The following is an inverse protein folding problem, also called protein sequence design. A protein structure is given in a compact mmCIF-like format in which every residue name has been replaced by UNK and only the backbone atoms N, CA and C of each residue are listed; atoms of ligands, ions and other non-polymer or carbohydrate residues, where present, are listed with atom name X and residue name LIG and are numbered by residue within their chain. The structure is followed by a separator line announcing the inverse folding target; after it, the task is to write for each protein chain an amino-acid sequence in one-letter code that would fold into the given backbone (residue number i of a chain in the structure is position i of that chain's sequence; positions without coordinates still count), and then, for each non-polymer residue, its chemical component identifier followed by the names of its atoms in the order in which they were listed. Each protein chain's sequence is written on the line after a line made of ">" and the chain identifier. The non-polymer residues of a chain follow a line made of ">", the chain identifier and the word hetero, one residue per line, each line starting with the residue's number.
data_IF_942760398723
#
_entry.id   IF_942760398723
#
_cell.length_a   1.000
_cell.length_b   1.000
_cell.length_c   1.000
_cell.angle_alpha   90.00
_cell.angle_beta   90.00
_cell.angle_gamma   90.00
#
_symmetry.space_group_name_H-M   'P 1'
#
loop_
_entity.id
_entity.type
_entity.pdbx_description
1 polymer ?
#
# COMPACT_ATOMS: atom_id res chain seq x y z
N UNK A 1 10.52 35.54 15.43
CA UNK A 1 11.39 34.24 16.02
C UNK A 1 12.23 33.81 14.74
N UNK A 2 13.00 33.59 14.68
CA UNK A 2 14.05 32.89 13.44
C UNK A 2 14.09 31.54 13.71
N UNK A 3 13.21 30.97 12.40
CA UNK A 3 13.14 29.21 12.34
C UNK A 3 13.99 29.08 13.21
N UNK A 4 14.20 27.88 13.70
CA UNK A 4 15.75 27.10 14.18
C UNK A 4 16.22 26.54 12.87
N UNK A 5 17.90 26.66 12.82
CA UNK A 5 18.19 25.61 11.50
C UNK A 5 18.35 24.42 12.09
N UNK A 6 17.81 23.38 11.02
CA UNK A 6 17.86 22.17 11.63
C UNK A 6 18.94 21.64 10.37
N UNK A 7 18.65 20.13 9.88
CA UNK A 7 19.55 19.38 9.06
C UNK A 7 18.89 19.42 7.97
N UNK A 8 19.45 19.44 6.57
CA UNK A 8 18.44 19.85 5.15
C UNK A 8 17.23 19.07 5.16
N UNK A 9 17.84 17.38 5.14
CA UNK A 9 16.80 16.54 5.63
C UNK A 9 15.05 16.72 6.43
N UNK A 10 15.65 17.28 7.57
CA UNK A 10 14.38 17.56 8.38
C UNK A 10 14.29 18.92 7.77
N UNK A 11 14.87 20.24 6.87
CA UNK A 11 13.69 21.06 7.00
C UNK A 11 12.58 20.89 5.32
N UNK A 12 13.59 19.91 4.62
CA UNK A 12 13.07 19.81 2.98
C UNK A 12 12.11 18.26 3.39
N UNK A 13 11.87 17.79 4.43
CA UNK A 13 10.94 16.30 4.90
C UNK A 13 9.41 16.86 5.22
N UNK A 14 8.45 16.77 3.89
CA UNK A 14 6.65 17.10 3.98
C UNK A 14 6.36 15.79 4.58
N UNK A 15 5.84 16.33 5.87
CA UNK A 15 4.55 15.27 6.46
C UNK A 15 3.59 14.88 5.07
N UNK A 16 3.13 13.99 5.46
CA UNK A 16 1.78 13.31 4.97
C UNK A 16 0.49 14.03 4.52
N UNK A 17 0.62 14.07 3.46
CA UNK A 17 -0.95 14.92 2.92
C UNK A 17 -1.76 13.96 3.48
N UNK A 18 -1.65 12.50 3.36
CA UNK A 18 -3.04 11.82 4.09
C UNK A 18 -3.66 12.11 5.31
N UNK A 19 -2.46 12.57 6.07
CA UNK A 19 -2.17 12.39 8.04
C UNK A 19 -3.11 13.84 7.49
N UNK A 20 -2.93 14.83 7.53
CA UNK A 20 -3.04 16.14 7.16
C UNK A 20 -4.65 16.21 7.02
N UNK A 21 -5.13 15.28 6.18
CA UNK A 21 -6.73 15.46 5.55
C UNK A 21 -7.12 14.56 6.83
N UNK A 22 -6.40 13.41 6.84
CA UNK A 22 -7.31 12.09 8.25
C UNK A 22 -7.65 13.29 9.53
N UNK A 23 -6.48 13.73 9.96
CA UNK A 23 -6.70 14.98 11.19
C UNK A 23 -7.72 15.88 10.76
N UNK A 24 -7.82 16.85 9.72
CA UNK A 24 -9.19 17.89 9.77
C UNK A 24 -9.94 16.77 9.65
N UNK A 25 -10.30 16.00 8.82
CA UNK A 25 -11.21 15.20 8.75
C UNK A 25 -11.96 14.50 10.09
N UNK A 26 -10.93 14.36 10.90
CA UNK A 26 -11.37 13.71 12.60
C UNK A 26 -11.95 14.74 13.58
N UNK A 27 -11.46 15.79 13.00
CA UNK A 27 -11.60 16.92 13.82
C UNK A 27 -13.17 17.19 13.84
N UNK A 28 -14.04 17.22 12.33
CA UNK A 28 -14.86 17.80 12.32
C UNK A 28 -16.06 16.75 12.60
N UNK A 29 -15.15 15.26 12.55
CA UNK A 29 -16.26 14.14 13.03
C UNK A 29 -16.42 14.52 14.70
N UNK A 30 -15.26 14.71 15.29
CA UNK A 30 -15.29 15.48 16.99
C UNK A 30 -16.40 16.28 17.09
N UNK A 31 -16.11 17.01 16.07
CA UNK A 31 -17.34 18.39 16.12
C UNK A 31 -18.87 18.28 16.19
N UNK A 32 -19.06 17.07 15.87
CA UNK A 32 -20.32 16.59 15.28
C UNK A 32 -20.73 16.81 14.38
N UNK A 33 -20.05 16.77 12.84
CA UNK A 33 -20.40 16.41 11.58
C UNK A 33 -20.54 15.14 11.45
N UNK A 34 -21.47 14.45 10.89
CA UNK A 34 -21.69 13.22 10.25
C UNK A 34 -20.71 12.96 9.26
N UNK A 35 -19.80 12.55 8.68
CA UNK A 35 -18.84 12.19 7.57
C UNK A 35 -18.81 11.10 7.09
N UNK A 36 -19.07 10.30 5.94
CA UNK A 36 -18.47 9.33 5.77
C UNK A 36 -17.11 9.33 4.65
N UNK A 37 -16.15 8.74 5.89
CA UNK A 37 -14.69 9.04 5.89
C UNK A 37 -14.00 7.88 5.02
N UNK A 38 -13.77 7.51 3.93
CA UNK A 38 -13.31 6.46 3.08
C UNK A 38 -11.39 7.16 3.39
N UNK A 39 -10.96 8.11 3.55
CA UNK A 39 -9.61 8.63 3.88
C UNK A 39 -8.63 7.34 4.45
N UNK A 40 -9.45 6.62 5.39
CA UNK A 40 -8.16 5.92 6.40
C UNK A 40 -8.19 4.90 5.52
N UNK A 41 -6.66 4.12 5.49
CA UNK A 41 -6.58 3.28 4.84
C UNK A 41 -5.80 2.20 5.68
N UNK A 42 -7.20 2.19 7.16
CA UNK A 42 -6.82 0.97 7.94
C UNK A 42 -8.59 0.39 8.29
N UNK A 43 -8.35 -0.34 9.35
CA UNK A 43 -9.25 -1.36 9.41
C UNK A 43 -9.94 -1.06 10.65
N UNK A 44 -11.37 -0.77 10.88
CA UNK A 44 -12.25 -0.26 11.77
C UNK A 44 -12.18 -2.08 13.08
N UNK A 45 -11.65 -2.64 14.14
CA UNK A 45 -11.59 -3.49 14.91
C UNK A 45 -13.01 -3.84 15.12
N UNK A 46 -14.02 -3.04 15.25
CA UNK A 46 -15.38 -3.48 15.22
C UNK A 46 -15.98 -4.33 14.25
N UNK A 47 -15.30 -3.66 13.25
CA UNK A 47 -16.10 -4.07 11.74
C UNK A 47 -15.39 -5.34 11.64
N UNK A 48 -13.74 -5.17 11.38
CA UNK A 48 -13.04 -6.21 11.01
C UNK A 48 -11.83 -6.54 12.04
N UNK A 49 -12.12 -7.47 13.11
CA UNK A 49 -11.27 -7.93 14.12
C UNK A 49 -10.06 -8.62 13.68
N UNK A 50 -9.25 -8.20 14.11
CA UNK A 50 -7.93 -9.67 14.21
C UNK A 50 -8.89 -11.13 13.97
N UNK A 51 -8.28 -12.33 13.47
CA UNK A 51 -8.35 -13.56 13.65
C UNK A 51 -8.40 -13.77 15.46
N UNK A 52 -9.76 -14.62 15.89
CA UNK A 52 -9.18 -14.94 17.48
C UNK A 52 -8.31 -15.65 18.14
N UNK A 53 -7.63 -16.57 16.82
CA UNK A 53 -6.67 -17.60 17.62
C UNK A 53 -5.51 -16.63 17.67
N UNK A 54 -5.38 -15.86 16.65
CA UNK A 54 -4.01 -14.80 16.71
C UNK A 54 -4.52 -13.64 17.68
N UNK A 55 -5.78 -13.40 18.33
CA UNK A 55 -5.87 -12.26 19.34
C UNK A 55 -5.29 -13.59 20.59
N UNK A 56 -5.82 -14.62 20.63
CA UNK A 56 -6.20 -15.44 22.00
C UNK A 56 -4.28 -15.94 22.00
N UNK A 57 -3.25 -16.21 20.97
CA UNK A 57 -1.86 -16.65 21.27
C UNK A 57 -1.18 -15.02 21.60
N UNK A 58 -1.75 -13.66 21.46
CA UNK A 58 -0.79 -12.39 21.53
C UNK A 58 -1.13 -12.19 23.09
N UNK A 59 -2.37 -12.87 23.35
CA UNK A 59 -2.58 -12.71 25.11
C UNK A 59 -2.08 -13.46 26.04
N UNK A 60 -1.76 -15.02 25.54
CA UNK A 60 -1.22 -16.10 26.01
C UNK A 60 0.20 -15.53 25.79
N UNK A 61 1.00 -15.33 24.86
CA UNK A 61 2.61 -15.04 24.70
C UNK A 61 2.52 -14.20 25.63
N UNK A 62 2.10 -12.64 25.81
CA UNK A 62 2.09 -11.90 27.14
C UNK A 62 1.94 -12.35 28.48
N UNK A 63 0.93 -13.30 28.78
CA UNK A 63 1.04 -14.37 30.42
C UNK A 63 2.42 -14.94 30.40
N UNK A 64 2.99 -15.57 29.22
CA UNK A 64 4.37 -16.32 29.31
C UNK A 64 5.30 -15.09 29.13
N UNK A 65 4.97 -14.44 29.62
CA UNK A 65 5.89 -13.35 29.63
C UNK A 65 7.11 -13.04 28.77
N UNK A 66 7.15 -13.08 27.42
CA UNK A 66 7.60 -13.09 26.33
C UNK A 66 7.56 -11.50 26.17
N UNK A 67 8.60 -10.72 26.96
CA UNK A 67 8.57 -9.35 26.82
C UNK A 67 10.45 -8.64 26.76
N UNK A 68 10.97 -9.21 26.44
CA UNK A 68 12.45 -9.05 26.32
C UNK A 68 12.57 -9.05 24.64
N UNK A 69 14.02 -7.98 24.57
CA UNK A 69 13.76 -7.90 23.38
C UNK A 69 14.38 -9.03 22.23
N UNK A 70 13.37 -9.06 21.03
CA UNK A 70 13.80 -9.80 20.00
C UNK A 70 15.57 -9.87 19.55
N UNK A 71 15.31 -10.85 18.69
CA UNK A 71 16.73 -10.51 17.79
C UNK A 71 16.88 -9.74 16.80
N UNK A 72 17.61 -8.70 16.23
CA UNK A 72 17.46 -8.24 15.28
C UNK A 72 16.79 -8.41 13.76
N UNK A 73 16.60 -9.71 13.19
CA UNK A 73 16.52 -10.56 12.79
C UNK A 73 15.13 -10.59 12.81
N UNK A 74 14.46 -10.75 14.33
CA UNK A 74 12.83 -11.16 14.57
C UNK A 74 13.57 -13.02 14.53
N UNK A 75 12.59 -13.30 15.66
CA UNK A 75 12.59 -14.70 16.44
C UNK A 75 12.70 -15.42 15.62
N UNK A 76 13.75 -16.68 15.40
CA UNK A 76 13.79 -17.61 14.27
C UNK A 76 12.75 -18.87 14.47
N UNK A 77 11.43 -18.85 15.07
CA UNK A 77 10.19 -19.71 15.00
C UNK A 77 9.53 -18.67 14.14
N UNK A 78 9.34 -17.42 13.87
CA UNK A 78 8.90 -16.53 13.31
C UNK A 78 9.73 -17.01 11.94
N UNK A 79 10.59 -16.77 11.67
CA UNK A 79 11.28 -16.91 10.44
C UNK A 79 11.02 -18.00 9.62
N UNK A 80 10.72 -19.02 10.54
CA UNK A 80 10.91 -20.78 9.95
C UNK A 80 9.35 -20.55 9.50
N UNK A 81 8.52 -20.00 10.52
CA UNK A 81 6.78 -20.30 10.53
C UNK A 81 6.57 -19.21 8.84
N UNK A 82 7.13 -18.12 8.47
CA UNK A 82 6.94 -17.05 7.20
C UNK A 82 7.39 -18.06 6.21
N UNK A 83 8.72 -18.85 6.28
CA UNK A 83 9.23 -19.48 5.23
C UNK A 83 8.48 -20.43 5.30
N UNK A 84 7.41 -21.26 5.82
CA UNK A 84 6.57 -22.07 5.49
C UNK A 84 5.49 -21.59 4.59
N UNK A 85 4.95 -20.34 5.23
CA UNK A 85 3.08 -19.92 4.91
C UNK A 85 3.85 -18.92 3.55
N UNK A 86 4.62 -18.68 3.48
CA UNK A 86 4.70 -18.32 1.90
C UNK A 86 5.18 -19.27 0.69
N UNK A 87 5.66 -20.56 1.20
CA UNK A 87 5.90 -21.53 0.09
C UNK A 87 4.68 -22.33 0.19
N UNK A 88 3.63 -22.33 1.19
CA UNK A 88 2.75 -23.48 0.89
C UNK A 88 1.29 -22.47 0.48
N UNK A 89 1.51 -21.14 0.31
CA UNK A 89 0.49 -20.18 0.07
C UNK A 89 0.76 -19.55 -1.45
N UNK A 90 2.43 -18.96 -1.28
CA UNK A 90 2.82 -18.34 -2.95
C UNK A 90 3.54 -19.41 -3.57
N UNK A 91 4.01 -20.52 -3.02
CA UNK A 91 5.72 -21.26 -3.74
C UNK A 91 6.41 -20.25 -3.84
N UNK A 92 6.65 -19.83 -2.94
CA UNK A 92 7.82 -19.10 -2.70
C UNK A 92 8.88 -19.69 -1.64
N UNK A 93 10.17 -20.46 -2.05
CA UNK A 93 11.49 -20.91 -1.40
C UNK A 93 12.52 -20.35 -1.31
N UNK A 94 12.09 -19.59 0.33
CA UNK A 94 13.36 -18.82 0.91
C UNK A 94 13.82 -19.61 2.29
N UNK A 95 14.88 -19.55 2.93
CA UNK A 95 15.35 -20.39 3.56
C UNK A 95 15.07 -18.78 4.82
N UNK A 96 15.06 -19.17 6.44
CA UNK A 96 15.00 -18.09 7.31
C UNK A 96 16.22 -17.07 7.32
N UNK A 97 17.10 -17.20 7.19
CA UNK A 97 18.37 -16.18 6.46
C UNK A 97 17.86 -15.63 5.77
N UNK A 98 17.53 -15.76 4.60
CA UNK A 98 16.68 -14.98 3.74
C UNK A 98 15.66 -14.31 4.19
N UNK A 99 15.16 -14.27 5.09
CA UNK A 99 14.06 -13.38 5.99
C UNK A 99 14.01 -12.39 7.03
N UNK A 100 13.57 -11.10 7.29
CA UNK A 100 13.87 -10.26 7.99
C UNK A 100 12.77 -9.65 8.60
N UNK A 101 12.29 -9.64 9.75
CA UNK A 101 11.45 -9.64 10.45
C UNK A 101 11.05 -7.85 10.90
N UNK A 102 10.58 -6.78 10.66
CA UNK A 102 10.38 -5.66 11.38
C UNK A 102 9.04 -4.78 12.05
N UNK A 103 8.86 -4.31 12.32
CA UNK A 103 7.55 -3.55 12.71
C UNK A 103 6.61 -2.98 11.95
N UNK A 104 6.33 -3.99 11.30
CA UNK A 104 5.55 -4.12 9.90
C UNK A 104 6.22 -3.23 8.49
N UNK A 105 5.55 -3.21 7.42
CA UNK A 105 6.14 -3.02 5.99
C UNK A 105 7.43 -1.70 6.18
N UNK A 106 7.25 -0.67 6.81
CA UNK A 106 7.61 0.46 6.81
C UNK A 106 9.28 0.91 6.96
N UNK A 107 9.03 0.06 8.40
CA UNK A 107 10.90 0.18 8.31
C UNK A 107 11.79 -0.99 7.40
N UNK A 108 10.95 -1.73 6.86
CA UNK A 108 11.52 -2.67 5.99
C UNK A 108 11.52 -1.74 4.48
N UNK A 109 10.50 -1.38 4.08
CA UNK A 109 10.92 -0.58 2.81
C UNK A 109 11.78 0.47 2.78
N UNK A 110 12.26 1.18 3.72
CA UNK A 110 13.27 2.09 4.55
C UNK A 110 14.68 1.72 4.58
N UNK A 111 14.68 0.82 4.93
CA UNK A 111 15.98 -0.37 5.07
C UNK A 111 16.28 -0.81 3.67
N UNK A 112 15.60 -1.11 2.88
CA UNK A 112 15.56 -1.40 1.62
C UNK A 112 16.36 -0.31 0.57
N UNK A 113 15.74 0.39 0.97
CA UNK A 113 16.52 1.69 0.32
C UNK A 113 17.72 2.36 1.15
N UNK A 114 18.08 2.04 2.01
CA UNK A 114 19.41 2.42 3.17
C UNK A 114 20.24 1.52 2.42
N UNK A 115 19.55 0.05 2.29
CA UNK A 115 20.44 -1.18 2.01
C UNK A 115 21.43 -0.42 0.69
N UNK A 116 20.13 -0.32 -0.32
CA UNK A 116 20.43 -0.23 -1.95
C UNK A 116 20.60 0.74 -2.84
N UNK A 117 20.25 2.41 -2.12
CA UNK A 117 20.07 3.15 -2.84
C UNK A 117 21.47 4.11 -2.01
N UNK A 118 22.23 5.07 -2.91
CA UNK A 118 23.28 6.17 -2.53
C UNK A 118 22.36 7.60 -2.84
N UNK A 119 23.08 8.50 -2.27
CA UNK A 119 22.97 10.07 -3.25
C UNK A 119 23.19 9.82 -5.06
N UNK A 120 22.05 10.47 -5.56
CA UNK A 120 22.01 10.44 -7.08
C UNK A 120 21.83 9.08 -7.78
N UNK A 121 21.39 8.19 -6.93
CA UNK A 121 20.94 6.57 -7.23
C UNK A 121 19.57 7.00 -7.93
N UNK A 122 19.24 7.04 -9.23
CA UNK A 122 18.08 6.84 -9.95
C UNK A 122 16.96 5.55 -9.45
N UNK A 123 15.98 5.83 -9.01
CA UNK A 123 14.76 4.92 -8.20
C UNK A 123 13.45 5.27 -9.09
N UNK A 124 13.26 4.17 -9.81
CA UNK A 124 11.85 4.12 -10.18
C UNK A 124 10.70 3.51 -9.93
N UNK A 125 9.63 4.23 -10.29
CA UNK A 125 8.77 4.21 -9.26
C UNK A 125 7.34 4.90 -10.11
N UNK A 126 5.92 4.05 -9.83
CA UNK A 126 4.63 4.78 -11.00
C UNK A 126 4.07 5.69 -9.66
N UNK A 127 3.50 6.31 -10.13
CA UNK A 127 2.39 7.09 -9.43
C UNK A 127 1.00 7.57 -10.25
N UNK A 128 -0.31 7.22 -9.27
CA UNK A 128 0.10 7.48 -8.15
C UNK A 128 0.39 6.15 -7.08
N UNK A 129 1.44 6.53 -6.32
CA UNK A 129 1.99 5.35 -5.06
C UNK A 129 2.10 5.58 -3.64
N UNK A 130 2.63 4.70 -2.82
CA UNK A 130 2.16 4.92 -1.51
C UNK A 130 4.19 5.07 -1.17
N UNK A 131 4.39 6.52 -0.67
CA UNK A 131 5.38 6.68 -0.04
C UNK A 131 6.68 6.48 -0.67
N UNK A 132 6.93 5.95 -1.86
CA UNK A 132 8.29 5.67 -2.49
C UNK A 132 8.57 7.19 -2.51
N UNK A 133 8.34 8.50 -3.04
CA UNK A 133 8.86 9.75 -3.28
C UNK A 133 9.61 10.39 -1.89
N UNK A 134 9.12 9.87 -0.64
CA UNK A 134 9.32 10.51 0.76
C UNK A 134 10.34 9.19 0.78
N UNK A 135 10.83 7.85 0.57
CA UNK A 135 12.00 7.13 1.08
C UNK A 135 13.06 7.30 -0.09
N UNK A 136 13.12 7.90 -1.66
CA UNK A 136 14.21 8.41 -2.41
C UNK A 136 14.78 9.61 -1.80
N UNK A 137 13.50 10.42 -1.33
CA UNK A 137 13.92 11.86 -0.55
C UNK A 137 14.81 11.46 0.43
N UNK A 138 14.37 10.49 1.18
CA UNK A 138 15.27 10.00 2.23
C UNK A 138 16.64 10.08 2.57
N UNK A 139 16.89 8.78 0.99
CA UNK A 139 18.03 8.60 0.81
C UNK A 139 19.30 9.26 -0.35
N UNK A 140 18.45 10.36 -0.79
CA UNK A 140 18.53 11.59 -1.40
C UNK A 140 18.90 10.83 -3.16
N UNK A 141 18.48 9.59 -3.36
CA UNK A 141 17.86 8.94 -4.42
C UNK A 141 17.34 10.02 -5.73
N UNK A 142 17.71 10.03 -7.05
CA UNK A 142 17.09 10.55 -8.05
C UNK A 142 15.62 10.00 -8.18
N UNK A 143 14.77 11.20 -8.58
CA UNK A 143 13.27 10.62 -8.90
C UNK A 143 13.05 10.04 -10.12
N UNK A 144 12.63 8.99 -10.59
CA UNK A 144 12.14 8.31 -12.13
C UNK A 144 11.17 8.17 -12.09
N UNK A 145 9.92 9.11 -11.83
CA UNK A 145 8.42 8.97 -12.02
C UNK A 145 7.77 8.54 -13.25
N UNK A 146 7.07 7.56 -12.91
CA UNK A 146 6.51 6.92 -14.00
C UNK A 146 4.97 7.30 -14.23
N UNK A 147 4.61 8.05 -14.62
CA UNK A 147 2.99 8.56 -14.63
C UNK A 147 2.15 7.66 -14.84
N UNK A 148 1.11 6.84 -14.26
CA UNK A 148 0.19 5.34 -14.63
C UNK A 148 -1.00 6.42 -14.65
N UNK A 149 -1.97 5.65 -15.88
CA UNK A 149 -3.13 6.05 -16.11
C UNK A 149 -4.17 5.09 -15.87
N UNK A 150 -5.60 5.18 -15.72
CA UNK A 150 -6.64 4.16 -15.78
C UNK A 150 -6.25 3.20 -17.41
N UNK A 151 -5.83 3.46 -18.03
CA UNK A 151 -5.89 2.59 -19.31
C UNK A 151 -5.29 1.29 -19.13
N UNK A 152 -4.18 1.83 -18.00
CA UNK A 152 -3.53 -0.01 -17.78
C UNK A 152 -3.68 0.24 -15.90
N UNK A 153 -4.45 0.32 -15.36
CA UNK A 153 -5.20 -0.18 -14.34
C UNK A 153 -3.82 0.83 -13.32
N UNK A 154 -3.47 2.03 -13.64
CA UNK A 154 -2.74 2.86 -12.72
C UNK A 154 -1.23 2.00 -12.65
N UNK A 155 -0.88 1.15 -13.60
CA UNK A 155 0.45 0.25 -13.15
C UNK A 155 1.43 0.82 -14.21
N UNK A 156 2.73 1.32 -14.18
CA UNK A 156 4.21 1.12 -14.99
C UNK A 156 3.59 0.17 -16.15
N UNK A 157 3.51 0.24 -17.69
CA UNK A 157 3.82 -0.12 -18.61
C UNK A 157 5.16 -0.73 -18.59
N UNK A 158 5.14 -1.82 -19.88
CA UNK A 158 6.86 -2.51 -20.08
C UNK A 158 7.85 -1.24 -20.59
N UNK A 159 6.75 -0.22 -21.87
CA UNK A 159 7.85 0.72 -22.25
C UNK A 159 7.89 1.67 -21.37
N UNK A 160 7.37 1.81 -20.09
CA UNK A 160 7.52 2.99 -19.20
C UNK A 160 8.70 2.59 -18.72
N UNK A 161 8.89 1.38 -18.14
CA UNK A 161 10.15 0.72 -17.33
C UNK A 161 11.37 0.74 -18.45
N UNK A 162 11.28 -0.06 -19.46
CA UNK A 162 12.24 -0.01 -20.99
C UNK A 162 12.65 1.04 -20.89
N UNK A 163 12.29 2.37 -20.88
CA UNK A 163 12.89 3.72 -21.24
C UNK A 163 13.56 4.46 -19.91
N UNK A 164 13.21 4.35 -19.15
CA UNK A 164 13.98 4.33 -17.56
C UNK A 164 14.75 3.43 -17.16
N UNK A 165 14.95 2.56 -17.36
CA UNK A 165 15.69 1.39 -16.86
C UNK A 165 16.99 1.59 -16.74
N UNK A 166 18.02 1.77 -17.61
CA UNK A 166 18.89 2.38 -17.55
C UNK A 166 19.93 2.94 -16.44
N UNK A 167 21.09 2.23 -16.12
CA UNK A 167 21.11 3.04 -15.31
C UNK A 167 20.45 2.49 -13.79
N UNK A 168 19.66 2.42 -13.54
CA UNK A 168 18.35 2.40 -12.39
C UNK A 168 18.79 1.54 -11.08
N UNK A 169 18.86 1.81 -10.06
CA UNK A 169 19.78 1.07 -8.65
C UNK A 169 18.23 0.67 -8.45
N UNK A 170 17.06 0.98 -8.33
CA UNK A 170 15.99 0.46 -7.43
C UNK A 170 14.67 0.75 -8.34
N UNK A 171 13.84 -0.51 -8.44
CA UNK A 171 12.40 -0.43 -9.18
C UNK A 171 11.70 -0.55 -8.29
N UNK A 172 10.35 0.00 -7.41
CA UNK A 172 9.55 0.02 -6.50
C UNK A 172 7.85 -0.32 -7.61
N UNK A 173 7.51 -1.41 -7.08
CA UNK A 173 6.21 -1.77 -7.13
C UNK A 173 5.54 -2.65 -6.32
N UNK A 174 4.17 -2.15 -6.06
CA UNK A 174 3.24 -1.89 -5.40
C UNK A 174 1.94 -2.91 -5.76
N UNK A 175 1.75 -4.13 -5.53
CA UNK A 175 0.56 -5.15 -6.71
C UNK A 175 0.31 -6.11 -4.88
N UNK A 176 -0.60 -6.57 -5.07
CA UNK A 176 -1.66 -5.18 -5.34
C UNK A 176 -1.74 -3.60 -4.61
N UNK A 177 -2.45 -2.80 -5.45
CA UNK A 177 -1.76 -1.62 -5.43
C UNK A 177 -2.40 -0.81 -4.14
N UNK A 178 -1.84 0.02 -3.57
CA UNK A 178 -1.95 1.39 -2.53
C UNK A 178 -1.63 2.50 -3.38
N UNK A 179 -2.49 3.52 -3.96
CA UNK A 179 -3.83 3.51 -3.44
C UNK A 179 -4.76 2.82 -4.32
N UNK A 180 -4.70 2.44 -5.52
CA UNK A 180 -5.93 2.06 -6.42
C UNK A 180 -6.58 0.87 -6.45
N UNK A 181 -5.88 -0.06 -5.69
CA UNK A 181 -6.27 -1.31 -5.54
C UNK A 181 -7.03 -2.46 -6.46
N UNK A 182 -5.77 -1.95 -7.55
CA UNK A 182 -5.53 -2.75 -8.69
C UNK A 182 -4.09 -3.35 -9.31
N UNK A 183 -3.97 -4.45 -9.80
CA UNK A 183 -3.05 -5.87 -10.11
C UNK A 183 -1.75 -5.47 -10.99
N UNK A 184 -0.73 -5.47 -11.20
CA UNK A 184 0.00 -5.99 -12.09
C UNK A 184 -0.14 -7.38 -12.72
N UNK A 185 -0.56 -6.88 -14.39
CA UNK A 185 -1.04 -8.40 -15.40
C UNK A 185 0.24 -9.16 -15.39
N UNK A 186 0.05 -10.68 -15.25
CA UNK A 186 1.17 -11.82 -15.67
C UNK A 186 2.18 -11.27 -16.90
N UNK A 187 1.58 -10.87 -17.64
CA UNK A 187 2.36 -10.68 -19.23
C UNK A 187 3.02 -9.23 -18.45
N UNK A 188 2.68 -7.92 -18.34
CA UNK A 188 3.48 -7.07 -17.51
C UNK A 188 4.80 -7.28 -16.72
N UNK A 189 4.11 -8.27 -15.98
CA UNK A 189 5.27 -8.73 -14.83
C UNK A 189 5.88 -9.15 -15.34
N UNK A 190 6.14 -10.27 -16.20
CA UNK A 190 7.04 -11.08 -16.72
C UNK A 190 8.22 -10.57 -17.70
N UNK A 191 7.58 -9.35 -18.73
CA UNK A 191 8.33 -8.83 -19.26
C UNK A 191 9.11 -7.67 -18.48
N UNK A 192 8.80 -6.89 -17.55
CA UNK A 192 9.38 -6.24 -16.58
C UNK A 192 10.23 -7.30 -15.41
N UNK A 193 10.36 -8.15 -15.48
CA UNK A 193 11.45 -9.20 -15.19
C UNK A 193 12.23 -9.47 -16.02
N UNK A 194 12.27 -9.68 -17.52
CA UNK A 194 12.87 -9.51 -18.22
C UNK A 194 13.81 -8.70 -18.59
N UNK A 195 13.12 -7.60 -18.35
CA UNK A 195 13.96 -6.25 -18.44
C UNK A 195 15.10 -6.22 -17.32
N UNK A 196 14.76 -6.45 -16.20
CA UNK A 196 15.65 -6.46 -15.06
C UNK A 196 17.05 -7.35 -15.02
N UNK A 197 16.36 -8.45 -15.21
CA UNK A 197 17.53 -9.27 -16.18
C UNK A 197 18.41 -8.99 -17.08
N UNK A 198 18.48 -8.89 -18.18
CA UNK A 198 18.81 -8.26 -18.94
C UNK A 198 20.01 -6.91 -18.49
N UNK A 199 18.95 -5.88 -18.08
CA UNK A 199 19.43 -4.73 -17.47
C UNK A 199 21.08 -5.38 -17.27
N UNK A 200 20.62 -6.38 -15.66
CA UNK A 200 21.31 -6.68 -14.66
C UNK A 200 22.43 -7.80 -15.78
N UNK A 201 22.44 -7.94 -16.74
CA UNK A 201 23.14 -8.89 -17.01
C UNK A 201 24.37 -8.39 -17.87
N UNK A 202 23.94 -6.96 -18.59
CA UNK A 202 25.08 -5.84 -18.94
C UNK A 202 25.45 -5.60 -18.54
N UNK A 203 25.30 -5.78 -16.81
CA UNK A 203 26.32 -4.76 -16.07
C UNK A 203 27.53 -5.76 -15.27
N UNK A 204 28.53 -5.22 -15.42
CA UNK A 204 30.23 -5.75 -14.85
C UNK A 204 30.14 -6.25 -13.61
N UNK A 205 31.00 -6.83 -12.86
CA UNK A 205 31.07 -7.55 -11.65
C UNK A 205 31.12 -6.48 -10.26
N UNK A 206 31.66 -5.23 -11.20
CA UNK A 206 32.05 -4.23 -10.03
C UNK A 206 30.29 -3.16 -9.83
N UNK A 207 29.59 -3.43 -10.71
CA UNK A 207 28.80 -1.81 -11.10
C UNK A 207 27.27 -2.70 -10.10
N UNK A 208 26.40 -1.64 -9.25
CA UNK A 208 25.49 -1.85 -8.68
C UNK A 208 23.95 -2.59 -9.69
N UNK A 209 23.53 -3.41 -9.04
CA UNK A 209 22.75 -4.60 -9.37
C UNK A 209 21.30 -3.73 -9.46
N UNK A 210 21.04 -3.62 -10.57
CA UNK A 210 18.90 -3.47 -10.20
C UNK A 210 18.22 -4.09 -9.72
N UNK A 211 17.63 -3.98 -8.72
CA UNK A 211 16.84 -4.21 -7.23
C UNK A 211 15.66 -4.56 -7.96
N UNK A 212 14.78 -5.14 -7.39
CA UNK A 212 13.08 -4.62 -7.47
C UNK A 212 12.72 -4.60 -5.75
N UNK A 213 11.87 -3.43 -5.67
CA UNK A 213 11.40 -3.99 -4.31
C UNK A 213 9.61 -3.92 -4.61
N UNK A 214 9.58 -5.28 -4.06
CA UNK A 214 7.81 -5.69 -4.52
C UNK A 214 7.14 -5.81 -3.40
N UNK A 215 6.35 -5.15 -3.50
CA UNK A 215 5.21 -4.38 -1.81
C UNK A 215 3.84 -5.61 -2.15
N UNK A 216 4.06 -6.17 -1.66
CA UNK A 216 3.24 -7.63 -1.51
C UNK A 216 1.58 -7.12 -0.91
N UNK A 217 1.94 -6.13 -0.08
CA UNK A 217 1.15 -6.25 1.62
C UNK A 217 -0.35 -6.88 1.58
N UNK A 218 -0.57 -6.62 -0.02
CA UNK A 218 -2.28 -7.01 -0.06
C UNK A 218 -2.46 -8.43 -0.98
N UNK A 219 -1.52 -8.71 -1.38
CA UNK A 219 -1.62 -10.15 -2.35
C UNK A 219 -2.91 -10.95 -1.96
N UNK A 220 -3.11 -11.82 -0.38
CA UNK A 220 -4.26 -12.31 -0.25
C UNK A 220 -5.58 -11.53 -0.49
N UNK A 221 -5.62 -10.02 -0.11
CA UNK A 221 -6.98 -9.68 -0.68
C UNK A 221 -7.60 -9.45 -2.32
N UNK A 222 -7.14 -10.22 -3.00
CA UNK A 222 -7.59 -10.52 -4.79
C UNK A 222 -9.06 -10.76 -4.75
N UNK A 223 -10.18 -10.15 -5.38
CA UNK A 223 -11.52 -10.21 -5.55
C UNK A 223 -12.08 -11.39 -7.44
N UNK A 224 -12.84 -11.52 -7.25
CA UNK A 224 -13.44 -12.37 -8.32
C UNK A 224 -12.25 -13.47 -9.22
N UNK A 225 -12.05 -13.01 -10.44
CA UNK A 225 -10.76 -13.42 -11.50
C UNK A 225 -9.67 -13.06 -11.00
N UNK A 226 -9.10 -11.99 -10.12
CA UNK A 226 -8.27 -11.21 -10.08
C UNK A 226 -7.11 -12.43 -9.33
N UNK A 227 -6.33 -12.32 -10.25
CA UNK A 227 -4.83 -13.61 -9.39
C UNK A 227 -3.47 -12.43 -9.14
N UNK A 228 -3.05 -13.03 -8.36
CA UNK A 228 -1.98 -12.08 -7.61
C UNK A 228 -0.19 -12.79 -8.28
N UNK A 229 -0.10 -12.86 -9.13
CA UNK A 229 1.67 -12.66 -9.31
C UNK A 229 2.76 -12.69 -8.71
N UNK A 230 4.04 -13.05 -8.67
CA UNK A 230 4.95 -12.69 -8.09
C UNK A 230 6.00 -12.89 -9.35
N UNK A 231 7.14 -12.15 -9.04
CA UNK A 231 8.07 -12.25 -9.70
C UNK A 231 9.00 -13.55 -10.01
N UNK A 232 9.24 -13.99 -8.92
CA UNK A 232 9.99 -15.12 -8.64
C UNK A 232 9.54 -16.34 -9.18
N UNK A 233 7.95 -16.73 -9.64
CA UNK A 233 7.21 -17.88 -9.70
C UNK A 233 7.14 -17.36 -11.51
N UNK A 234 7.21 -16.21 -12.26
CA UNK A 234 7.24 -15.59 -12.94
C UNK A 234 8.63 -16.02 -13.59
N UNK A 235 9.56 -15.90 -13.09
CA UNK A 235 11.46 -15.57 -13.82
C UNK A 235 12.16 -16.17 -12.50
N UNK A 236 12.21 -17.58 -12.16
CA UNK A 236 13.19 -18.13 -10.96
C UNK A 236 14.51 -17.24 -10.63
N UNK A 237 15.31 -16.74 -11.60
CA UNK A 237 16.29 -15.80 -11.53
C UNK A 237 15.86 -14.39 -10.77
N UNK A 238 15.37 -13.85 -11.36
CA UNK A 238 14.67 -12.71 -10.28
C UNK A 238 14.42 -12.81 -8.79
N UNK A 239 15.20 -14.14 -8.09
CA UNK A 239 15.36 -14.44 -6.26
C UNK A 239 16.54 -13.95 -6.47
N UNK A 240 17.39 -13.53 -6.88
CA UNK A 240 18.26 -12.43 -6.45
C UNK A 240 18.76 -10.97 -6.83
N UNK A 241 17.42 -10.80 -7.08
CA UNK A 241 17.38 -9.46 -7.78
C UNK A 241 15.76 -8.69 -6.74
N UNK A 242 14.74 -9.15 -6.29
CA UNK A 242 13.84 -9.37 -5.33
C UNK A 242 14.09 -9.18 -3.96
N UNK A 243 13.00 -8.04 -3.80
CA UNK A 243 13.10 -7.69 -2.59
C UNK A 243 11.71 -7.57 -2.07
N UNK A 244 10.64 -8.69 -1.35
CA UNK A 244 9.72 -8.48 -0.76
C UNK A 244 9.34 -7.55 0.10
N UNK A 245 8.39 -6.97 0.58
CA UNK A 245 7.67 -6.40 1.16
C UNK A 245 6.36 -6.93 1.84
N UNK A 246 5.94 -7.51 3.11
CA UNK A 246 4.76 -8.23 3.18
C UNK A 246 4.75 -7.99 4.64
N UNK A 247 3.72 -8.99 5.56
CA UNK A 247 3.04 -9.07 6.72
C UNK A 247 1.67 -8.86 7.07
N UNK A 248 1.02 -9.20 8.30
CA UNK A 248 -0.02 -9.51 8.71
C UNK A 248 -1.02 -8.21 8.97
N UNK A 249 -0.03 -7.13 8.05
CA UNK A 249 -0.84 -5.92 8.69
C UNK A 249 -2.52 -5.70 8.06
N UNK A 250 -2.29 -6.13 6.65
CA UNK A 250 -3.46 -6.33 5.60
C UNK A 250 -4.37 -7.36 5.55
N UNK A 251 -3.53 -8.92 5.35
CA UNK A 251 -3.91 -10.35 5.70
C UNK A 251 -5.05 -10.32 6.54
N UNK A 252 -4.61 -10.08 7.85
CA UNK A 252 -5.20 -10.36 9.11
C UNK A 252 -5.78 -8.80 9.64
N UNK A 253 -6.18 -8.00 9.25
CA UNK A 253 -6.74 -6.40 9.85
C UNK A 253 -5.93 -6.44 10.97
N UNK A 254 -4.77 -6.66 11.17
CA UNK A 254 -3.71 -6.95 12.25
C UNK A 254 -2.92 -5.43 12.18
N UNK A 255 -3.33 -4.30 11.69
CA UNK A 255 -2.09 -2.94 11.79
C UNK A 255 -1.12 -2.64 12.94
N UNK A 256 -2.37 -2.33 14.13
CA UNK A 256 -2.00 -2.04 15.35
C UNK A 256 -0.83 -3.60 15.91
N UNK A 257 -1.00 -4.75 15.28
CA UNK A 257 -0.17 -5.56 15.89
C UNK A 257 1.68 -5.20 15.81
N UNK A 258 1.95 -5.08 14.18
CA UNK A 258 3.18 -4.53 14.09
C UNK A 258 3.90 -5.52 13.72
N UNK A 259 3.96 -6.57 12.68
CA UNK A 259 4.69 -7.27 12.44
C UNK A 259 4.69 -7.62 10.89
N UNK A 260 5.76 -7.71 10.48
CA UNK A 260 5.91 -7.47 8.73
C UNK A 260 7.55 -8.02 8.29
N UNK A 261 7.69 -8.56 7.08
CA UNK A 261 8.45 -9.32 6.67
C UNK A 261 9.43 -8.74 5.80
N UNK A 262 10.06 -8.71 5.14
CA UNK A 262 11.12 -8.60 4.05
C UNK A 262 11.63 -10.01 3.41
N UNK A 263 11.63 -10.65 2.47
CA UNK A 263 11.93 -11.84 1.61
C UNK A 263 13.23 -11.18 0.62
N UNK A 264 14.06 -11.91 0.75
CA UNK A 264 15.62 -11.49 -0.30
C UNK A 264 16.63 -11.93 -0.37
N UNK A 265 17.18 -11.55 -1.52
CA UNK A 265 19.40 -12.04 -1.19
C UNK A 265 19.35 -12.00 0.50
N UNK A 266 20.52 -13.02 0.51
CA UNK A 266 20.85 -13.16 1.87
C UNK A 266 21.73 -11.83 2.11
N UNK A 267 22.42 -11.97 1.29
CA UNK A 267 23.21 -10.48 1.38
C UNK A 267 22.78 -8.72 1.43
N UNK A 268 21.36 -9.11 1.51
CA UNK A 268 20.69 -7.80 0.96
C UNK A 268 20.19 -7.47 2.79
N UNK A 269 19.65 -8.98 2.76
CA UNK A 269 18.77 -9.45 4.27
C UNK A 269 20.15 -8.46 5.61
N UNK A 270 21.08 -9.17 5.46
CA UNK A 270 21.67 -9.09 6.44
C UNK A 270 22.42 -7.88 6.69
N UNK A 271 22.22 -6.71 5.16
CA UNK A 271 22.55 -5.25 5.28
C UNK A 271 20.85 -4.33 5.83
N UNK A 272 19.89 -5.21 5.90
CA UNK A 272 18.80 -4.53 6.38
C UNK A 272 18.87 -4.51 7.96
N UNK A 273 19.24 -6.45 8.20
CA UNK A 273 19.71 -6.42 9.81
C UNK A 273 20.20 -5.84 10.60
N UNK A 274 21.41 -4.89 9.87
CA UNK A 274 22.69 -4.15 10.37
C UNK A 274 21.63 -2.87 10.65
N UNK A 275 21.05 -2.45 9.77
CA UNK A 275 20.26 -1.19 9.86
C UNK A 275 19.82 -0.89 10.75
N UNK A 276 18.35 -1.92 10.93
CA UNK A 276 17.56 -2.14 12.01
C UNK A 276 17.96 -2.62 13.15
N UNK A 277 19.34 -2.96 13.48
CA UNK A 277 19.60 -3.21 14.56
C UNK A 277 20.07 -2.06 15.70
N UNK A 278 20.45 -0.39 14.43
CA UNK A 278 20.90 0.50 15.26
C UNK A 278 19.59 1.00 15.52
N UNK A 279 18.36 1.32 14.09
CA UNK A 279 16.95 1.88 14.45
C UNK A 279 16.17 1.04 15.45
N UNK A 280 16.36 -0.05 15.66
CA UNK A 280 15.35 -0.37 16.74
C UNK A 280 13.83 -0.54 16.79
N UNK A 281 13.78 -0.59 15.54
CA UNK A 281 12.14 -0.74 14.61
C UNK A 281 12.27 -2.48 14.47
N UNK A 282 12.12 -3.10 15.97
CA UNK A 282 11.86 -4.30 15.59
C UNK A 282 10.44 -4.67 16.16
N UNK A 283 9.59 -5.65 15.69
CA UNK A 283 8.31 -6.17 15.97
C UNK A 283 8.75 -6.53 17.07
N UNK A 284 7.38 -6.41 18.35
CA UNK A 284 7.23 -6.67 19.47
C UNK A 284 7.14 -8.49 19.64
N UNK A 285 8.01 -8.33 20.83
CA UNK A 285 8.56 -10.20 21.08
C UNK A 285 7.29 -10.89 21.12
N UNK A 286 6.41 -10.40 21.91
CA UNK A 286 5.02 -11.44 22.00
C UNK A 286 4.37 -11.34 20.89
N UNK A 287 4.31 -10.73 20.11
CA UNK A 287 3.20 -10.72 18.80
C UNK A 287 4.14 -11.71 18.03
N UNK A 288 5.58 -11.40 17.76
CA UNK A 288 6.60 -12.36 17.12
C UNK A 288 6.25 -13.70 17.33
N UNK A 289 6.06 -14.53 18.65
CA UNK A 289 5.99 -15.37 19.41
C UNK A 289 4.78 -16.25 18.81
N UNK A 290 3.16 -15.45 19.26
CA UNK A 290 2.07 -15.52 18.89
C UNK A 290 2.22 -15.81 16.91
N UNK A 291 2.43 -14.65 16.61
CA UNK A 291 2.46 -14.77 14.87
C UNK A 291 3.35 -16.20 13.93
N UNK A 292 4.09 -16.68 14.95
CA UNK A 292 4.85 -17.85 14.83
C UNK A 292 3.77 -19.15 14.46
N UNK A 293 2.80 -19.20 15.55
CA UNK A 293 2.60 -20.22 15.77
C UNK A 293 0.83 -20.03 14.92
N UNK A 294 0.77 -18.46 15.01
CA UNK A 294 -0.43 -18.36 14.17
C UNK A 294 -0.58 -18.75 12.14
N UNK A 295 0.72 -18.54 12.10
CA UNK A 295 1.26 -18.81 10.19
C UNK A 295 1.07 -20.27 10.26
N UNK A 296 1.26 -21.08 11.07
CA UNK A 296 0.92 -22.82 10.99
C UNK A 296 -0.55 -23.42 11.13
N UNK A 297 -1.11 -22.66 11.09
CA UNK A 297 -2.73 -22.59 11.25
C UNK A 297 -3.91 -22.36 9.69
N UNK A 298 -3.12 -23.05 8.90
CA UNK A 298 -3.88 -23.03 7.89
C UNK A 298 -5.09 -22.90 7.56
N UNK A 299 -5.73 -24.20 8.64
CA UNK A 299 -7.10 -24.22 8.17
C UNK A 299 -8.00 -22.94 8.77
N UNK A 300 -7.71 -22.56 9.75
CA UNK A 300 -7.66 -21.11 10.43
C UNK A 300 -7.47 -19.97 9.62
N UNK A 301 -6.47 -19.29 8.81
CA UNK A 301 -6.39 -18.61 7.94
C UNK A 301 -7.11 -18.81 7.27
N UNK A 302 -7.33 -19.82 6.24
CA UNK A 302 -8.68 -20.03 5.09
C UNK A 302 -9.93 -19.65 5.38
N UNK A 303 -10.32 -19.99 6.95
CA UNK A 303 -11.36 -19.83 7.48
C UNK A 303 -11.71 -18.37 7.25
N UNK A 304 -10.76 -17.83 8.22
CA UNK A 304 -11.00 -15.93 8.33
C UNK A 304 -10.47 -15.71 6.58
N UNK A 305 -9.77 -15.79 5.88
CA UNK A 305 -9.54 -14.82 4.67
C UNK A 305 -10.69 -15.14 3.92
N UNK A 306 -11.74 -16.24 3.90
CA UNK A 306 -13.01 -16.38 3.17
C UNK A 306 -13.92 -15.44 3.69
N UNK A 307 -13.95 -15.22 5.24
CA UNK A 307 -15.46 -14.33 5.40
C UNK A 307 -14.66 -13.17 5.43
N UNK A 308 -12.92 -12.47 5.45
CA UNK A 308 -12.66 -11.05 5.40
C UNK A 308 -12.85 -10.81 4.32
N UNK A 309 -12.38 -11.58 3.30
CA UNK A 309 -12.74 -10.50 1.48
C UNK A 309 -14.09 -10.88 1.52
N UNK A 310 -14.94 -11.26 1.74
CA UNK A 310 -16.21 -11.25 1.11
C UNK A 310 -16.70 -10.10 1.72
N UNK A 311 -16.49 -10.08 2.91
CA UNK A 311 -16.66 -8.22 3.60
C UNK A 311 -16.61 -7.35 3.11
N UNK A 312 -15.12 -7.38 2.24
CA UNK A 312 -14.19 -6.24 1.73
C UNK A 312 -15.04 -6.15 0.00
N UNK A 313 -15.25 -7.20 -0.14
CA UNK A 313 -15.39 -7.37 -1.93
C UNK A 313 -16.82 -7.07 -1.74
N UNK A 314 -18.10 -6.66 -0.98
CA UNK A 314 -18.85 -7.02 -0.80
C UNK A 314 -19.33 -5.05 -1.11
N UNK A 315 -18.38 -4.11 0.21
CA UNK A 315 -18.54 -2.94 -0.11
C UNK A 315 -18.07 -2.61 -0.97
N UNK A 316 -16.94 -2.95 -1.42
CA UNK A 316 -16.14 -2.19 -2.89
C UNK A 316 -17.19 -2.37 -3.90
N UNK A 317 -18.06 -3.76 -4.17
CA UNK A 317 -18.60 -3.68 -5.20
C UNK A 317 -20.05 -2.90 -5.39
N UNK A 318 -20.35 -2.65 -3.96
CA UNK A 318 -21.81 -1.72 -3.57
C UNK A 318 -21.14 -0.12 -3.75
N UNK A 319 -20.45 0.01 -3.51
CA UNK A 319 -19.70 1.39 -3.87
C UNK A 319 -19.48 1.62 -5.77
N UNK A 320 -18.75 0.52 -6.12
CA UNK A 320 -18.34 0.49 -7.60
C UNK A 320 -19.57 0.62 -8.46
N UNK A 321 -20.63 -0.15 -7.95
CA UNK A 321 -22.15 -0.29 -8.58
C UNK A 321 -22.81 1.03 -8.34
N UNK A 322 -22.65 2.03 -7.12
CA UNK A 322 -23.27 3.18 -7.34
C UNK A 322 -23.08 4.35 -8.16
N UNK A 323 -21.80 4.13 -8.01
CA UNK A 323 -20.49 5.29 -9.32
C UNK A 323 -21.08 4.84 -10.82
N UNK A 324 -21.26 3.68 -11.17
CA UNK A 324 -21.64 3.26 -12.51
C UNK A 324 -22.77 3.69 -12.61
N UNK A 325 -24.26 3.88 -11.81
CA UNK A 325 -25.34 3.90 -11.66
C UNK A 325 -25.23 5.48 -11.85
N UNK A 326 -24.42 6.29 -11.09
CA UNK A 326 -24.51 7.94 -10.89
C UNK A 326 -23.57 8.29 -12.46
N UNK A 327 -22.78 7.48 -13.30
CA UNK A 327 -22.60 7.77 -14.88
C UNK A 327 -23.52 7.15 -15.38
N UNK A 328 -24.13 6.25 -15.64
CA UNK A 328 -25.31 5.94 -16.70
C UNK A 328 -26.49 7.16 -16.13
N UNK A 329 -26.08 7.94 -15.04
CA UNK A 329 -27.77 9.32 -15.23
C UNK A 329 -26.72 10.37 -15.78
N UNK A 330 -25.48 10.26 -16.21
CA UNK A 330 -25.19 11.35 -16.68
C UNK A 330 -24.36 12.41 -16.21
N UNK A 331 -23.85 11.96 -14.67
CA UNK A 331 -23.26 12.69 -14.21
C UNK A 331 -21.51 12.09 -14.48
N UNK A 332 -20.53 13.06 -14.62
CA UNK A 332 -19.22 13.21 -14.53
C UNK A 332 -18.18 12.17 -13.47
N UNK A 333 -19.04 11.32 -13.09
CA UNK A 333 -17.69 10.09 -11.92
C UNK A 333 -18.06 8.87 -12.72
N UNK A 334 -17.00 8.10 -12.21
CA UNK A 334 -16.27 6.73 -12.66
C UNK A 334 -16.32 5.92 -11.43
N UNK A 335 -16.02 4.85 -11.71
CA UNK A 335 -14.93 4.29 -11.04
C UNK A 335 -14.61 2.32 -11.75
N UNK A 336 -13.00 2.31 -11.10
CA UNK A 336 -12.60 1.48 -11.41
C UNK A 336 -12.88 -0.20 -11.49
N UNK A 337 -13.19 -1.23 -11.96
CA UNK A 337 -13.61 -2.43 -10.90
C UNK A 337 -12.98 -3.16 -10.04
N UNK A 338 -13.46 -3.26 -8.86
CA UNK A 338 -13.03 -4.25 -7.78
C UNK A 338 -11.90 -5.31 -8.14
N UNK A 339 -10.72 -5.07 -7.99
CA UNK A 339 -9.72 -6.13 -8.18
C UNK A 339 -8.68 -6.49 -6.72
N UNK A 340 -8.50 -5.87 -6.15
CA UNK A 340 -7.80 -6.16 -4.89
C UNK A 340 -7.87 -5.17 -3.59
N UNK A 341 -7.00 -5.65 -3.23
CA UNK A 341 -6.59 -4.71 -1.63
C UNK A 341 -8.52 -4.08 -0.70
N UNK A 342 -8.00 -3.09 -0.21
CA UNK A 342 -9.58 -2.35 0.51
C UNK A 342 -9.39 -1.40 -0.08
N UNK A 343 -9.11 -0.91 -0.93
CA UNK A 343 -9.16 0.42 -1.93
C UNK A 343 -10.31 0.48 -3.11
N UNK A 344 -11.02 1.14 -3.57
CA UNK A 344 -11.98 1.70 -4.84
C UNK A 344 -11.16 3.04 -5.32
N UNK A 345 -10.65 2.51 -6.60
CA UNK A 345 -10.46 3.77 -7.80
C UNK A 345 -11.80 4.78 -7.98
N UNK A 346 -12.22 5.76 -7.91
CA UNK A 346 -13.28 6.48 -8.07
C UNK A 346 -12.94 7.62 -9.05
N UNK A 347 -13.54 7.97 -10.33
CA UNK A 347 -13.26 9.31 -11.17
C UNK A 347 -14.76 9.97 -10.27
N UNK A 348 -14.07 11.71 -9.87
CA UNK A 348 -14.77 12.66 -9.80
C UNK A 348 -14.18 13.75 -10.68
N UNK A 349 -14.85 14.25 -12.03
CA UNK A 349 -14.27 14.86 -12.93
C UNK A 349 -15.48 16.40 -12.94
N UNK A 350 -15.10 17.34 -11.55
CA UNK A 350 -15.83 18.13 -11.53
C UNK A 350 -15.11 19.39 -12.13
N UNK A 351 -14.06 19.37 -12.39
CA UNK A 351 -13.50 20.55 -13.29
C UNK A 351 -14.09 21.27 -13.81
N UNK A 352 -14.38 22.94 -13.85
CA UNK A 352 -15.09 23.77 -15.19
C UNK A 352 -16.20 23.62 -14.49
N UNK A 353 -16.90 23.17 -13.18
CA UNK A 353 -18.35 23.22 -12.97
C UNK A 353 -19.12 24.44 -11.97
N UNK A 354 -19.71 25.01 -11.84
CA UNK A 354 -20.11 26.12 -10.90
C UNK A 354 -21.02 25.57 -9.99
N UNK A 355 -20.78 25.90 -8.87
CA UNK A 355 -21.36 25.44 -7.65
C UNK A 355 -23.05 26.62 -7.59
N UNK A 356 -24.17 25.96 -7.20
CA UNK A 356 -25.15 27.12 -6.62
C UNK A 356 -24.94 28.29 -6.16
N UNK A 357 -24.43 28.35 -5.29
CA UNK A 357 -23.46 29.86 -4.90
C UNK A 357 -22.67 30.41 -6.20
N UNK A 358 -22.41 30.34 -7.22
CA UNK A 358 -21.83 30.71 -8.13
C UNK A 358 -20.26 30.84 -8.42
N UNK A 359 -19.77 29.77 -7.31
CA UNK A 359 -18.28 29.02 -7.05
C UNK A 359 -18.13 28.33 -8.52
N UNK A 360 -16.70 28.81 -9.06
CA UNK A 360 -16.33 27.52 -9.82
C UNK A 360 -15.00 26.48 -9.18
N UNK A 361 -14.86 25.38 -9.70
CA UNK A 361 -14.60 24.65 -9.17
C UNK A 361 -13.48 24.85 -10.45
N UNK A 362 -12.08 25.25 -9.62
CA UNK A 362 -11.22 25.38 -10.98
C UNK A 362 -10.32 24.01 -10.39
N UNK A 363 -9.88 23.43 -9.47
CA UNK A 363 -9.15 22.66 -9.01
C UNK A 363 -9.31 21.31 -7.76
N UNK A 364 -8.42 19.93 -8.43
CA UNK A 364 -8.39 18.96 -7.23
C UNK A 364 -9.32 19.00 -6.13
N UNK A 365 -8.39 20.40 -5.50
CA UNK A 365 -8.90 20.98 -3.88
C UNK A 365 -9.98 21.46 -4.12
N UNK A 366 -10.51 22.29 -4.67
CA UNK A 366 -11.96 22.21 -4.72
C UNK A 366 -13.12 21.74 -4.94
N UNK A 367 -12.58 20.32 -6.20
CA UNK A 367 -13.64 19.33 -5.96
C UNK A 367 -13.55 18.54 -4.61
N UNK A 368 -12.95 18.55 -4.09
CA UNK A 368 -12.64 17.88 -2.86
C UNK A 368 -13.46 18.27 -1.55
N UNK A 369 -13.41 19.76 -1.50
CA UNK A 369 -13.57 20.58 -0.46
C UNK A 369 -15.24 20.86 -0.60
N UNK A 370 -15.80 20.63 -1.59
CA UNK A 370 -17.29 20.80 -2.10
C UNK A 370 -17.67 19.16 -2.18
N UNK A 371 -17.13 18.27 -2.58
CA UNK A 371 -17.60 16.72 -1.99
C UNK A 371 -17.59 16.41 -0.75
N UNK A 372 -16.59 16.79 0.25
CA UNK A 372 -16.44 17.13 1.02
C UNK A 372 -17.82 17.76 2.25
N UNK A 373 -18.33 18.86 1.56
CA UNK A 373 -19.10 20.11 2.15
C UNK A 373 -20.32 19.38 1.97
N UNK A 374 -20.87 19.24 0.62
CA UNK A 374 -22.19 18.83 0.59
C UNK A 374 -22.52 17.50 0.48
N UNK A 375 -21.63 16.55 0.00
CA UNK A 375 -21.88 15.11 -0.08
C UNK A 375 -21.45 14.72 1.19
N UNK A 376 -20.69 15.73 2.33
CA UNK A 376 -20.47 14.48 3.75
C UNK A 376 -19.43 13.45 3.39
N UNK A 377 -19.03 13.46 2.16
CA UNK A 377 -17.89 12.46 1.66
C UNK A 377 -16.18 12.80 1.91
N UNK A 378 -15.51 11.83 2.40
CA UNK A 378 -14.66 11.62 2.74
C UNK A 378 -13.28 11.34 1.56
N UNK A 379 -12.67 11.39 0.77
CA UNK A 379 -11.95 10.34 -0.55
C UNK A 379 -10.44 11.27 -0.47
N UNK A 380 -9.39 10.59 -0.95
CA UNK A 380 -7.82 10.83 -1.03
C UNK A 380 -7.94 11.20 -2.22
N UNK A 381 -7.45 12.14 -3.29
CA UNK A 381 -6.89 12.32 -4.09
C UNK A 381 -5.53 12.12 -4.43
N UNK A 382 -5.86 11.49 -6.01
CA UNK A 382 -4.20 10.89 -6.36
C UNK A 382 -3.11 11.91 -6.45
N UNK A 383 -3.17 13.26 -6.33
CA UNK A 383 -2.21 13.96 -6.14
C UNK A 383 -1.84 14.18 -4.82
N UNK A 384 -2.40 13.69 -3.72
CA UNK A 384 -1.96 12.98 -2.63
C UNK A 384 -0.67 11.94 -2.24
N UNK A 385 -0.85 11.19 -3.67
CA UNK A 385 -0.25 9.84 -4.03
C UNK A 385 1.09 10.11 -5.17
N UNK A 386 1.25 11.37 -5.49
CA UNK A 386 2.42 12.11 -5.91
C UNK A 386 1.72 11.98 -7.68
N UNK A 387 0.42 11.80 -7.90
CA UNK A 387 0.10 12.09 -9.51
C UNK A 387 -0.50 13.72 -9.75
N UNK A 388 -0.69 13.81 -11.05
CA UNK A 388 -0.58 15.77 -11.32
C UNK A 388 -1.63 16.11 -10.90
N UNK A 389 -1.30 17.07 -9.99
CA UNK A 389 -2.71 18.27 -9.45
C UNK A 389 -3.68 18.60 -10.20
N UNK A 390 -4.20 17.65 -11.61
CA UNK A 390 -5.15 18.11 -12.35
C UNK A 390 -5.51 16.45 -12.40
N UNK A 391 -5.62 15.55 -11.58
CA UNK A 391 -6.13 14.56 -12.17
C UNK A 391 -7.11 14.08 -11.41
N UNK A 392 -8.29 13.65 -11.83
CA UNK A 392 -9.69 13.79 -11.19
C UNK A 392 -9.99 12.13 -10.76
N UNK A 393 -9.32 11.79 -10.37
CA UNK A 393 -9.03 10.39 -9.80
C UNK A 393 -8.86 10.04 -7.94
N UNK A 394 -9.45 9.71 -7.05
CA UNK A 394 -9.58 10.20 -5.76
C UNK A 394 -9.57 8.07 -5.33
N UNK A 395 -8.83 8.12 -4.55
CA UNK A 395 -9.03 6.49 -3.61
C UNK A 395 -9.74 6.56 -2.76
N UNK A 396 -10.76 5.58 -2.49
CA UNK A 396 -11.60 5.77 -1.51
C UNK A 396 -12.00 4.27 -0.59
N UNK A 397 -11.31 4.10 0.72
CA UNK A 397 -10.31 2.94 1.40
C UNK A 397 -12.11 2.26 2.21
N UNK A 398 -12.61 0.97 2.43
CA UNK A 398 -13.28 0.26 2.37
C UNK A 398 -13.07 -0.60 3.97
N UNK A 399 -11.81 -0.07 5.08
CA UNK A 399 -11.86 -0.71 6.11
C UNK A 399 -12.36 -0.21 7.30
N UNK A 400 -13.50 0.90 7.15
CA UNK A 400 -13.64 1.47 8.00
C UNK A 400 -15.11 2.02 7.62
N UNK A 401 -15.63 1.39 6.41
CA UNK A 401 -17.25 1.54 5.83
C UNK A 401 -17.73 0.87 6.39
N UNK A 402 -18.96 1.11 6.93
CA UNK A 402 -20.12 0.69 7.35
C UNK A 402 -21.21 0.42 6.53
N UNK A 403 -21.47 -1.37 5.76
CA UNK A 403 -22.18 -1.48 4.62
C UNK A 403 -23.55 -0.76 4.70
N UNK A 404 -24.18 -0.83 5.55
CA UNK A 404 -25.81 -0.37 5.69
C UNK A 404 -25.72 0.93 5.21
N UNK A 405 -24.47 1.92 5.68
CA UNK A 405 -24.50 3.44 4.66
C UNK A 405 -24.46 3.88 3.69
N UNK A 406 -23.51 2.62 3.19
CA UNK A 406 -23.70 3.16 1.56
C UNK A 406 -24.68 3.75 0.64
N UNK A 407 -25.91 3.39 0.99
CA UNK A 407 -26.72 3.75 0.10
C UNK A 407 -27.49 5.16 0.34
N UNK A 408 -27.29 5.42 1.53
CA UNK A 408 -27.30 6.88 2.18
C UNK A 408 -25.64 8.06 1.65
N UNK A 409 -25.17 7.84 1.64
CA UNK A 409 -23.63 8.16 0.87
C UNK A 409 -23.60 8.60 -0.12
N UNK A 410 -24.11 7.57 -1.24
CA UNK A 410 -24.34 7.66 -2.68
C UNK A 410 -25.44 8.18 -2.90
N UNK A 411 -26.46 8.50 -2.26
CA UNK A 411 -27.63 9.75 -2.33
C UNK A 411 -27.28 10.93 -1.72
N UNK A 412 -26.50 11.21 -1.28
CA UNK A 412 -25.91 12.68 -0.34
C UNK A 412 -24.86 12.87 -2.01
N UNK A 413 -24.62 11.60 -2.65
CA UNK A 413 -23.08 12.73 -3.35
C UNK A 413 -23.83 12.62 -4.69
N UNK A 414 -25.30 11.95 -4.88
CA UNK A 414 -26.37 11.97 -6.43
C UNK A 414 -26.72 13.48 -6.05
N UNK A 415 -27.31 13.85 -5.02
CA UNK A 415 -27.68 15.03 -4.48
C UNK A 415 -26.71 16.21 -4.19
N UNK A 416 -25.34 16.52 -4.11
CA UNK A 416 -24.44 17.54 -3.93
C UNK A 416 -23.90 17.67 -6.39
N UNK A 417 -23.70 16.27 -6.79
CA UNK A 417 -23.19 16.42 -7.89
C UNK A 417 -25.02 16.97 -9.12
N UNK A 418 -26.13 16.93 -8.49
CA UNK A 418 -27.24 17.81 -8.87
C UNK A 418 -27.01 19.28 -9.25
N UNK A 419 -26.84 19.52 -7.64
CA UNK A 419 -26.25 20.77 -7.82
C UNK A 419 -25.52 22.08 -8.12
N UNK A 420 -25.09 21.35 -9.40
CA UNK A 420 -23.64 21.86 -10.23
C UNK A 420 -24.18 22.05 -11.47
N UNK A 421 -23.77 23.14 -12.18
CA UNK A 421 -24.19 23.74 -13.46
C UNK A 421 -22.84 23.90 -14.00
#
# INVERSE_FOLDING_TARGET
>A
MSQPKLSHLAGTLVGSEIVKLGNAISERIRNGEKIYNFTIGDFDPQLFPIPAELEALIIQSYRDRNTSYPAAEGVLDLRVSVSRFIKEWEGLDYAPGEIQIASGGRPLIYTVFKAIVDKGDKVIYGVPSWNNNHYAHMTGGEHCVIECTADNDFMPTVEDVKKNIKGATLICICTPQNPTGTTLSKNTLSAICDLILEENNQRGAGDKKLYLMFDQMYWTLTYGSTVHYNPVAERPAMKEYTIFIDGISKVFAATGVRVGWALGPESIIAKMKALLSHIGAWAPMAEQKAVAKYLLQTDAIAAYLKFFKLEIEERLRSIHAGFIALKQKGYAVDSVSPQAAIYLTVKIDLSGKTTGAGNLLSTQADVTSYILSEAKLAVVPFSAFGAGAKNPWYRLSVGTCIKEEIPEMLGKLEAALAKLN
#
